data_IF_435387812035
#
_entry.id   IF_435387812035
#
_cell.length_a   1.000
_cell.length_b   1.000
_cell.length_c   1.000
_cell.angle_alpha   90.00
_cell.angle_beta   90.00
_cell.angle_gamma   90.00
#
_symmetry.space_group_name_H-M   'P 1'
#
loop_
_entity.id
_entity.type
_entity.pdbx_description
1 polymer ?
#
# COMPACT_ATOMS: atom_id res chain seq x y z
N UNK A 1 -16.71 14.21 -1.05
CA UNK A 1 -16.50 12.83 -0.65
C UNK A 1 -15.36 12.43 -1.53
N UNK A 2 -14.45 12.03 -1.34
CA UNK A 2 -12.76 11.50 -2.09
C UNK A 2 -13.02 10.16 -2.00
N UNK A 3 -12.45 9.65 -2.75
CA UNK A 3 -12.51 8.06 -3.68
C UNK A 3 -12.06 7.14 -2.54
N UNK A 4 -11.16 7.72 -1.36
CA UNK A 4 -11.25 6.87 -0.14
C UNK A 4 -12.68 6.71 0.88
N UNK A 5 -13.07 7.41 0.70
CA UNK A 5 -14.42 7.79 1.55
C UNK A 5 -15.30 6.42 0.93
N UNK A 6 -15.62 6.59 -0.54
CA UNK A 6 -16.41 5.78 -1.23
C UNK A 6 -16.39 4.30 -1.52
N UNK A 7 -14.73 3.76 -0.78
CA UNK A 7 -14.29 2.53 -1.28
C UNK A 7 -14.93 1.61 0.02
N UNK A 8 -15.87 1.99 1.40
CA UNK A 8 -16.23 1.40 2.13
C UNK A 8 -17.77 1.26 2.39
N UNK A 9 -18.43 0.51 2.46
CA UNK A 9 -19.85 -0.29 2.59
C UNK A 9 -19.83 -0.46 3.81
N UNK A 10 -19.03 -0.70 4.95
CA UNK A 10 -19.05 -0.89 5.98
C UNK A 10 -18.60 0.33 6.62
N UNK A 11 -18.41 0.52 8.67
CA UNK A 11 -17.62 1.29 8.77
C UNK A 11 -16.44 1.39 8.90
N UNK A 12 -15.44 3.18 8.37
CA UNK A 12 -14.24 3.17 8.22
C UNK A 12 -13.73 2.10 9.81
N UNK A 13 -14.31 2.20 11.31
CA UNK A 13 -13.73 1.66 12.08
C UNK A 13 -14.04 0.23 12.44
N UNK A 14 -14.34 -0.44 11.86
CA UNK A 14 -14.71 -2.11 11.43
C UNK A 14 -13.66 -2.43 10.75
N UNK A 15 -13.00 -1.84 9.81
CA UNK A 15 -11.89 -1.89 8.98
C UNK A 15 -11.05 -1.61 10.20
N UNK A 16 -10.72 -0.55 10.39
CA UNK A 16 -9.58 -0.09 11.53
C UNK A 16 -9.04 -1.20 12.52
N UNK A 17 -10.53 -1.82 13.04
CA UNK A 17 -10.48 -2.72 13.77
C UNK A 17 -9.49 -3.84 13.11
N UNK A 18 -9.96 -4.76 12.03
CA UNK A 18 -9.65 -5.45 11.33
C UNK A 18 -8.61 -5.91 10.75
N UNK A 19 -7.57 -4.46 10.19
CA UNK A 19 -6.46 -4.00 9.97
C UNK A 19 -5.53 -4.33 11.17
N UNK A 20 -5.86 -3.84 12.47
CA UNK A 20 -4.82 -3.77 13.49
C UNK A 20 -5.18 -5.32 14.05
N UNK A 21 -5.97 -6.34 14.25
CA UNK A 21 -6.02 -7.49 14.48
C UNK A 21 -5.20 -7.82 13.41
N UNK A 22 -5.46 -7.85 12.51
CA UNK A 22 -4.64 -8.40 11.15
C UNK A 22 -3.01 -8.22 11.33
N UNK A 23 -2.19 -7.20 11.55
CA UNK A 23 -0.96 -6.68 11.91
C UNK A 23 -0.59 -7.55 13.72
N UNK A 24 -1.52 -7.73 14.45
CA UNK A 24 -1.14 -8.47 15.71
C UNK A 24 -0.79 -10.04 15.78
N UNK A 25 -1.45 -10.56 14.26
CA UNK A 25 -0.78 -11.69 14.13
C UNK A 25 0.08 -12.17 13.16
N UNK A 26 0.25 -11.08 12.02
CA UNK A 26 1.71 -11.10 11.81
C UNK A 26 3.08 -11.30 12.28
N UNK A 27 3.10 -10.41 13.97
CA UNK A 27 4.41 -10.30 14.13
C UNK A 27 3.97 -10.90 15.87
N UNK A 28 3.07 -11.67 15.81
CA UNK A 28 2.57 -12.83 17.04
C UNK A 28 1.81 -11.92 18.37
N UNK A 29 1.12 -12.83 19.11
CA UNK A 29 0.60 -12.75 20.72
C UNK A 29 2.29 -12.75 21.76
N UNK A 30 3.71 -12.81 21.29
CA UNK A 30 4.60 -13.68 22.02
C UNK A 30 5.29 -12.04 22.57
N UNK A 31 5.05 -11.09 22.40
CA UNK A 31 5.71 -10.01 22.99
C UNK A 31 4.99 -9.95 24.39
N UNK A 32 5.69 -10.43 25.58
CA UNK A 32 5.41 -9.53 26.81
C UNK A 32 5.82 -8.40 26.85
N UNK A 33 5.10 -7.93 26.28
CA UNK A 33 5.01 -6.27 26.47
C UNK A 33 5.71 -5.89 27.51
N UNK A 34 6.73 -5.52 27.85
CA UNK A 34 7.26 -4.98 29.38
C UNK A 34 6.41 -3.43 28.94
N UNK A 35 5.20 -3.08 29.40
CA UNK A 35 4.93 -1.89 29.53
C UNK A 35 6.01 -0.86 30.79
N UNK A 36 6.33 -0.52 29.60
CA UNK A 36 7.92 0.49 30.15
C UNK A 36 6.99 1.95 30.22
N UNK A 37 6.72 2.32 31.64
CA UNK A 37 5.87 3.11 31.91
C UNK A 37 6.36 4.84 31.00
N UNK A 38 5.47 5.57 30.38
CA UNK A 38 5.63 6.06 29.90
C UNK A 38 5.69 7.71 30.69
N UNK A 39 6.65 7.92 31.11
CA UNK A 39 7.29 9.02 32.28
C UNK A 39 8.79 8.67 32.44
N UNK A 40 9.53 8.91 31.36
CA UNK A 40 11.05 9.80 31.17
C UNK A 40 11.38 10.07 30.23
N UNK A 41 11.37 11.44 30.03
CA UNK A 41 12.77 12.09 29.56
C UNK A 41 12.56 12.26 27.63
N UNK A 42 11.92 13.45 27.85
CA UNK A 42 11.97 14.48 26.94
C UNK A 42 13.40 15.34 27.07
N UNK A 43 14.22 14.21 26.58
CA UNK A 43 16.15 14.65 26.50
C UNK A 43 15.74 15.04 24.57
N UNK A 44 15.81 16.59 24.32
CA UNK A 44 17.07 16.72 23.46
C UNK A 44 17.49 16.32 22.62
N UNK A 45 17.52 15.20 22.08
CA UNK A 45 18.84 14.17 21.31
C UNK A 45 18.41 14.45 19.85
N UNK A 46 19.99 15.65 19.52
CA UNK A 46 20.24 16.12 18.15
C UNK A 46 19.49 15.45 16.71
N UNK A 47 18.61 16.30 16.68
CA UNK A 47 18.33 15.80 14.99
C UNK A 47 19.64 15.98 14.52
N UNK A 48 19.84 14.80 14.04
CA UNK A 48 21.32 15.07 12.72
C UNK A 48 20.21 15.74 11.41
N UNK A 49 20.53 16.58 11.40
CA UNK A 49 20.08 17.10 9.80
C UNK A 49 21.18 16.92 8.95
N UNK A 50 20.46 15.53 7.81
CA UNK A 50 20.97 15.37 7.00
C UNK A 50 20.42 15.83 5.88
N UNK A 51 20.99 17.52 5.96
CA UNK A 51 20.17 17.97 4.75
C UNK A 51 20.40 17.90 3.33
N UNK A 52 20.12 17.05 2.44
CA UNK A 52 19.63 17.16 1.09
C UNK A 52 18.85 15.41 0.11
N UNK A 53 17.84 15.39 -0.02
CA UNK A 53 16.95 14.20 -0.75
C UNK A 53 16.58 13.57 -0.54
N UNK A 54 16.62 12.89 1.12
CA UNK A 54 15.45 11.81 0.95
C UNK A 54 14.10 12.10 0.69
N UNK A 55 13.60 11.17 -0.46
CA UNK A 55 12.72 10.86 -0.91
C UNK A 55 11.74 10.62 0.47
N UNK A 56 10.68 11.41 -0.21
CA UNK A 56 9.49 11.34 1.16
C UNK A 56 8.74 10.11 1.04
N UNK A 57 8.36 9.22 2.61
CA UNK A 57 7.89 7.99 2.50
C UNK A 57 6.71 7.76 2.68
N UNK A 58 6.29 7.13 1.92
CA UNK A 58 4.60 6.65 1.27
C UNK A 58 3.91 6.72 2.82
N UNK A 59 4.60 5.81 3.96
CA UNK A 59 4.22 5.47 4.96
C UNK A 59 3.30 6.89 6.29
N UNK A 60 4.70 7.85 5.91
CA UNK A 60 4.58 8.89 6.95
C UNK A 60 3.67 9.76 6.04
N UNK A 61 3.63 9.77 4.69
CA UNK A 61 2.73 10.75 3.98
C UNK A 61 1.42 10.28 4.43
N UNK A 62 0.79 9.31 4.42
CA UNK A 62 -0.88 8.39 4.85
C UNK A 62 -1.03 8.36 6.23
N UNK A 63 0.56 8.49 7.20
CA UNK A 63 0.07 8.56 8.35
C UNK A 63 -0.12 9.45 8.52
N UNK A 64 0.59 11.33 8.40
CA UNK A 64 0.39 12.36 8.51
C UNK A 64 -1.10 12.89 7.99
N UNK A 65 -1.57 12.43 6.77
CA UNK A 65 -2.58 12.31 6.40
C UNK A 65 -4.13 11.85 6.84
N UNK A 66 -3.74 10.89 7.95
CA UNK A 66 -4.72 10.11 8.70
C UNK A 66 -5.55 9.43 8.20
N UNK A 67 -4.99 8.17 6.95
CA UNK A 67 -5.27 7.27 6.34
C UNK A 67 -4.71 6.04 6.78
N UNK A 68 -3.16 6.31 7.13
CA UNK A 68 -2.61 5.32 6.88
C UNK A 68 -3.36 4.07 7.93
N UNK A 69 -3.66 4.10 8.86
CA UNK A 69 -4.27 2.54 10.05
C UNK A 69 -6.11 2.21 9.28
N UNK A 70 -6.31 3.07 7.89
CA UNK A 70 -7.32 1.99 7.10
C UNK A 70 -6.75 1.47 5.94
N UNK A 71 -5.50 1.56 5.40
CA UNK A 71 -4.75 0.65 4.42
C UNK A 71 -4.15 -0.32 5.13
N UNK A 72 -4.11 -1.36 4.14
CA UNK A 72 -3.08 -2.43 4.68
C UNK A 72 -1.51 -1.81 4.38
N UNK A 73 -1.01 -1.97 5.58
CA UNK A 73 0.54 -1.71 5.58
C UNK A 73 0.65 -0.47 5.53
N UNK A 74 -0.20 0.43 5.34
CA UNK A 74 0.17 1.71 5.25
C UNK A 74 -0.55 2.53 4.13
N UNK A 75 -0.59 1.47 2.78
CA UNK A 75 -0.96 2.00 1.47
C UNK A 75 -1.73 1.32 0.63
N UNK A 76 -2.29 0.23 0.73
CA UNK A 76 -2.66 -1.40 0.13
C UNK A 76 -4.08 -0.87 0.92
N UNK A 77 -4.87 -0.50 -0.19
CA UNK A 77 -6.21 -1.05 -0.25
C UNK A 77 -6.61 -2.03 -0.32
N UNK A 78 -7.56 -2.64 0.40
CA UNK A 78 -7.91 -3.94 0.00
C UNK A 78 -9.32 -4.04 0.23
N UNK A 79 -9.70 -5.14 -0.59
CA UNK A 79 -11.54 -5.45 -0.81
C UNK A 79 -11.50 -6.11 0.28
N UNK A 80 -12.52 -6.50 0.61
CA UNK A 80 -13.37 -6.98 2.16
C UNK A 80 -12.87 -8.56 1.94
N UNK A 81 -13.29 -9.02 0.53
CA UNK A 81 -13.16 -10.17 -0.16
C UNK A 81 -11.69 -10.78 0.30
N UNK A 82 -10.46 -9.76 -0.35
CA UNK A 82 -8.75 -9.74 0.04
C UNK A 82 -8.28 -9.96 1.33
N UNK A 83 -9.35 -9.62 2.16
CA UNK A 83 -9.03 -8.77 3.69
C UNK A 83 -9.62 -10.06 4.57
N UNK A 84 -11.21 -11.13 3.96
CA UNK A 84 -10.81 -11.99 4.35
C UNK A 84 -10.77 -13.20 4.00
N UNK A 85 -9.89 -13.06 2.83
CA UNK A 85 -8.74 -14.34 2.04
C UNK A 85 -7.73 -14.45 3.31
N UNK A 86 -7.70 -12.94 3.65
CA UNK A 86 -5.97 -13.37 4.46
C UNK A 86 -6.36 -13.34 6.05
N UNK A 87 -7.49 -12.67 6.65
CA UNK A 87 -7.69 -13.39 7.97
C UNK A 87 -8.05 -14.86 8.27
N UNK A 88 -8.52 -15.54 6.97
CA UNK A 88 -8.33 -17.09 7.31
C UNK A 88 -7.08 -17.84 6.78
N UNK A 89 -6.24 -17.27 5.66
CA UNK A 89 -5.09 -18.01 5.72
C UNK A 89 -3.92 -17.85 7.00
N UNK A 90 -4.18 -16.64 7.54
CA UNK A 90 -3.76 -16.76 9.22
C UNK A 90 -3.67 -18.04 9.88
N UNK A 91 -4.89 -18.06 10.17
CA UNK A 91 -5.68 -18.91 11.01
C UNK A 91 -5.15 -20.71 10.86
N UNK A 92 -4.77 -20.83 8.95
CA UNK A 92 -5.31 -22.00 8.39
C UNK A 92 -3.69 -22.87 8.93
N UNK A 93 -2.31 -21.87 9.08
CA UNK A 93 -1.56 -22.63 9.16
C UNK A 93 -1.01 -22.89 8.08
N UNK A 94 -1.29 -22.86 7.05
CA UNK A 94 -0.30 -23.46 5.31
C UNK A 94 0.02 -22.59 4.44
N UNK A 95 1.38 -22.09 4.36
CA UNK A 95 1.94 -21.52 3.04
C UNK A 95 2.70 -22.68 3.11
N UNK A 96 2.55 -23.32 1.95
CA UNK A 96 3.76 -24.08 0.82
C UNK A 96 4.99 -23.22 -0.07
N UNK A 97 4.72 -21.83 -0.06
CA UNK A 97 5.45 -21.01 -1.14
C UNK A 97 6.29 -19.71 -0.64
N UNK A 98 7.63 -20.49 -0.44
CA UNK A 98 8.07 -19.32 0.48
C UNK A 98 9.14 -18.04 -0.01
N UNK A 99 8.74 -18.39 -1.65
CA UNK A 99 9.50 -17.20 -1.95
C UNK A 99 8.84 -16.05 -3.06
N UNK A 100 7.30 -15.61 -2.95
CA UNK A 100 6.76 -14.71 -3.83
C UNK A 100 6.42 -13.71 -3.58
N UNK A 101 6.81 -12.48 -4.44
CA UNK A 101 6.00 -11.06 -3.40
C UNK A 101 4.71 -10.36 -4.32
N UNK A 102 4.03 -11.98 -5.18
CA UNK A 102 2.88 -11.18 -5.90
C UNK A 102 1.75 -11.44 -4.77
N UNK A 103 0.66 -11.44 -4.44
CA UNK A 103 -0.29 -11.66 -3.97
C UNK A 103 -1.14 -12.97 -4.61
N UNK A 104 -1.15 -14.09 -3.73
CA UNK A 104 -1.97 -14.78 -3.74
C UNK A 104 -3.18 -14.67 -3.70
N UNK A 105 -3.71 -13.56 -3.01
CA UNK A 105 -5.00 -13.08 -3.41
C UNK A 105 -5.31 -12.35 -4.21
N UNK A 106 -4.67 -11.41 -4.66
CA UNK A 106 -4.75 -10.80 -6.16
C UNK A 106 -5.29 -11.26 -7.47
N UNK A 107 -6.29 -11.03 -8.15
CA UNK A 107 -6.62 -11.35 -9.56
C UNK A 107 -5.68 -10.70 -10.20
N UNK A 108 -5.08 -11.03 -11.33
CA UNK A 108 -3.62 -10.42 -11.94
C UNK A 108 -4.65 -10.14 -13.32
N UNK A 109 -3.85 -9.06 -13.70
CA UNK A 109 -4.89 -8.29 -15.17
C UNK A 109 -4.76 -9.33 -16.29
N UNK A 110 -5.58 -9.18 -17.17
CA UNK A 110 -5.63 -10.46 -18.02
C UNK A 110 -4.69 -9.77 -19.14
N UNK A 111 -4.00 -10.80 -20.22
CA UNK A 111 -3.32 -10.17 -21.14
C UNK A 111 -1.98 -9.36 -20.80
N UNK A 112 -1.34 -9.33 -19.37
CA UNK A 112 -0.39 -8.57 -19.10
C UNK A 112 -0.95 -7.17 -19.45
N UNK A 113 -2.18 -6.81 -19.39
CA UNK A 113 -2.63 -5.29 -19.59
C UNK A 113 -3.61 -4.89 -18.56
N UNK A 114 -3.26 -3.85 -18.53
CA UNK A 114 -3.94 -2.59 -17.42
C UNK A 114 -4.15 -1.21 -18.19
N UNK A 115 -5.69 -1.52 -17.85
CA UNK A 115 -6.25 0.22 -18.52
C UNK A 115 -6.32 0.82 -17.51
N UNK A 116 -6.11 2.33 -18.10
CA UNK A 116 -6.29 3.42 -16.87
C UNK A 116 -6.54 4.64 -17.30
N UNK A 117 -7.15 5.53 -16.85
CA UNK A 117 -7.13 7.16 -17.08
C UNK A 117 -6.61 7.85 -15.91
N UNK A 118 -6.60 9.51 -16.23
CA UNK A 118 -6.29 10.30 -15.36
C UNK A 118 -7.26 10.75 -15.27
N UNK A 119 -8.01 11.04 -13.52
CA UNK A 119 -9.12 12.04 -13.40
C UNK A 119 -8.90 13.09 -13.41
N UNK A 120 -9.99 13.77 -14.08
CA UNK A 120 -9.83 15.31 -14.12
C UNK A 120 -9.13 16.49 -13.19
N UNK A 121 -9.06 15.85 -12.06
CA UNK A 121 -8.74 16.88 -10.72
C UNK A 121 -6.65 16.64 -10.63
N UNK A 122 -6.59 15.48 -11.42
CA UNK A 122 -4.89 15.02 -11.51
C UNK A 122 -4.10 16.40 -12.17
N UNK A 123 -3.34 16.66 -11.50
CA UNK A 123 -2.08 17.69 -11.81
C UNK A 123 -1.63 17.21 -13.02
N UNK A 124 -1.21 18.54 -13.92
CA UNK A 124 -0.28 18.19 -15.30
C UNK A 124 1.26 17.57 -14.77
N UNK A 125 1.06 17.89 -13.94
CA UNK A 125 2.97 17.49 -13.18
C UNK A 125 2.39 16.25 -12.53
N UNK A 126 1.61 15.92 -12.13
CA UNK A 126 1.29 14.03 -11.91
C UNK A 126 1.22 13.59 -12.39
N UNK A 127 0.40 13.87 -13.79
CA UNK A 127 -0.15 12.90 -15.21
C UNK A 127 1.35 12.73 -15.47
N UNK A 128 2.01 13.81 -15.98
CA UNK A 128 3.87 13.12 -16.21
C UNK A 128 4.92 12.61 -15.59
N UNK A 129 4.55 12.78 -14.21
CA UNK A 129 5.20 11.56 -13.41
C UNK A 129 4.99 10.10 -13.30
N UNK A 130 3.07 10.07 -13.13
CA UNK A 130 2.51 9.00 -13.63
C UNK A 130 2.99 8.21 -14.81
N UNK A 131 2.92 9.25 -16.23
CA UNK A 131 3.91 8.28 -17.30
C UNK A 131 4.96 8.06 -17.38
N UNK A 132 5.69 8.83 -16.27
CA UNK A 132 7.10 8.30 -16.46
C UNK A 132 7.34 6.99 -15.74
N UNK A 133 6.71 6.53 -14.64
CA UNK A 133 6.23 5.06 -14.10
C UNK A 133 6.13 4.35 -15.08
N UNK A 134 4.66 4.62 -15.25
CA UNK A 134 4.32 3.60 -16.44
C UNK A 134 5.45 2.73 -17.49
N UNK A 135 6.03 4.35 -18.00
CA UNK A 135 6.94 3.86 -19.19
C UNK A 135 8.37 3.00 -18.76
N UNK A 136 8.35 3.55 -16.75
CA UNK A 136 9.43 2.67 -16.26
C UNK A 136 9.41 1.41 -16.17
N UNK A 137 8.48 0.89 -16.14
CA UNK A 137 7.79 -0.52 -15.84
C UNK A 137 7.47 -1.13 -16.75
N UNK A 138 6.90 -0.85 -18.46
CA UNK A 138 6.76 -1.30 -19.04
C UNK A 138 8.32 -1.51 -20.17
N UNK A 139 9.27 -0.59 -20.22
CA UNK A 139 10.20 -0.70 -20.59
C UNK A 139 11.39 -2.07 -19.84
N UNK A 140 10.91 -2.74 -18.98
CA UNK A 140 11.26 -3.55 -17.69
C UNK A 140 10.65 -5.05 -17.96
N UNK A 141 9.45 -4.62 -18.31
CA UNK A 141 8.13 -5.86 -17.88
C UNK A 141 7.85 -6.24 -19.34
N UNK A 142 6.72 -7.32 -19.59
CA UNK A 142 6.02 -7.78 -20.45
C UNK A 142 4.33 -6.98 -20.34
N UNK A 143 4.49 -5.76 -19.31
CA UNK A 143 3.16 -5.60 -18.88
C UNK A 143 2.90 -4.05 -19.84
N UNK A 144 1.43 -4.17 -19.97
CA UNK A 144 1.41 -3.03 -20.93
C UNK A 144 0.40 -1.93 -19.80
N UNK A 145 0.14 -0.72 -20.69
CA UNK A 145 -0.61 0.65 -19.54
C UNK A 145 -1.43 0.85 -20.66
N UNK A 146 -2.48 0.59 -20.78
CA UNK A 146 -3.13 1.22 -21.69
C UNK A 146 -4.31 2.44 -21.39
N UNK A 147 -3.92 3.57 -21.65
CA UNK A 147 -5.12 4.93 -21.37
C UNK A 147 -6.81 4.61 -21.79
N UNK A 148 -7.18 3.79 -21.42
CA UNK A 148 -9.14 3.69 -22.16
C UNK A 148 -9.67 4.08 -21.03
N UNK A 149 -10.72 5.30 -20.82
CA UNK A 149 -11.62 5.29 -19.75
C UNK A 149 -12.66 4.73 -20.34
N UNK A 150 -13.47 3.67 -21.08
CA UNK A 150 -14.61 3.06 -21.68
C UNK A 150 -15.12 2.25 -21.07
N UNK A 151 -13.40 1.18 -20.93
CA UNK A 151 -13.58 -0.12 -20.51
C UNK A 151 -14.29 -0.62 -19.12
N UNK A 152 -14.41 -1.91 -19.11
CA UNK A 152 -15.32 -2.09 -18.02
C UNK A 152 -14.28 -1.69 -16.52
N UNK A 153 -12.88 -2.95 -16.60
CA UNK A 153 -11.85 -3.05 -15.61
C UNK A 153 -10.71 -1.98 -16.40
N UNK A 154 -10.55 -0.86 -15.09
CA UNK A 154 -9.69 -0.16 -15.49
C UNK A 154 -9.25 0.54 -14.00
N UNK A 155 -7.68 0.62 -14.09
CA UNK A 155 -7.40 2.22 -12.70
C UNK A 155 -7.73 3.61 -13.15
N UNK A 156 -8.81 4.30 -12.36
CA UNK A 156 -8.56 5.78 -12.20
C UNK A 156 -7.81 6.02 -11.66
N UNK A 157 -6.54 7.37 -11.79
CA UNK A 157 -5.46 7.70 -11.34
C UNK A 157 -6.12 8.80 -10.51
N UNK A 158 -6.39 8.81 -9.80
CA UNK A 158 -7.03 10.27 -8.72
C UNK A 158 -5.63 10.98 -7.81
N UNK A 159 -6.20 12.50 -7.66
CA UNK A 159 -5.64 13.32 -6.54
C UNK A 159 -6.45 13.22 -5.33
N UNK A 160 -6.15 11.91 -4.51
CA UNK A 160 -7.48 11.92 -3.62
C UNK A 160 -6.22 12.67 -2.14
N UNK A 161 -6.46 11.80 -0.99
CA UNK A 161 -5.74 12.10 0.53
C UNK A 161 -4.87 10.44 0.10
N UNK A 162 -3.21 11.09 0.10
CA UNK A 162 -1.82 10.28 0.45
C UNK A 162 -2.18 9.42 -0.74
N UNK A 163 -1.12 8.70 -0.79
CA UNK A 163 -0.37 7.58 -1.39
C UNK A 163 -1.01 6.03 -1.10
N UNK A 164 -1.98 5.58 -2.57
CA UNK A 164 -2.48 4.46 -2.14
C UNK A 164 -2.94 3.54 -3.19
N UNK A 165 -2.94 2.16 -3.77
CA UNK A 165 -4.20 1.01 -4.69
C UNK A 165 -3.97 -0.07 -3.91
N UNK A 166 -5.26 0.05 -4.96
CA UNK A 166 -5.66 -1.44 -4.72
C UNK A 166 -4.80 -2.52 -5.18
N UNK A 167 -4.81 -3.78 -4.34
CA UNK A 167 -3.64 -4.79 -5.01
C UNK A 167 -4.23 -5.54 -6.19
N UNK A 168 -3.77 -5.51 -7.45
CA UNK A 168 -4.24 -6.40 -8.53
C UNK A 168 -5.12 -5.79 -9.08
N UNK A 169 -5.91 -6.45 -9.73
CA UNK A 169 -7.83 -6.56 -10.47
C UNK A 169 -8.31 -6.53 -9.68
N UNK A 170 -9.08 -5.49 -9.12
CA UNK A 170 -10.07 -5.77 -8.25
C UNK A 170 -11.84 -6.10 -8.72
N UNK A 171 -11.60 -5.31 -10.13
CA UNK A 171 -12.91 -5.30 -10.89
C UNK A 171 -13.85 -3.89 -11.13
N UNK A 172 -14.22 -4.30 -12.15
CA UNK A 172 -14.88 -2.51 -12.12
C UNK A 172 -13.76 -1.11 -12.60
N UNK A 173 -14.53 -0.45 -12.26
CA UNK A 173 -13.52 0.96 -12.03
C UNK A 173 -12.73 0.72 -10.42
N UNK A 174 -11.62 0.61 -10.51
CA UNK A 174 -10.97 0.81 -9.11
C UNK A 174 -9.98 1.80 -9.12
N UNK A 175 -9.30 2.43 -8.09
CA UNK A 175 -8.49 3.66 -7.96
C UNK A 175 -6.87 3.41 -7.37
N UNK A 176 -6.30 4.49 -8.11
CA UNK A 176 -4.55 4.52 -7.58
C UNK A 176 -4.86 6.11 -7.05
N UNK A 177 -4.28 6.65 -5.65
CA UNK A 177 -4.59 7.99 -5.10
C UNK A 177 -2.81 8.37 -5.53
N UNK A 178 -2.63 9.57 -6.28
CA UNK A 178 -1.48 10.14 -6.23
C UNK A 178 -1.74 11.29 -5.41
N UNK A 179 -1.93 11.97 -4.11
CA UNK A 179 -2.31 12.61 -3.36
C UNK A 179 -0.82 13.82 -3.28
N UNK A 180 -1.04 14.43 -2.44
CA UNK A 180 -0.17 15.75 -2.20
C UNK A 180 0.91 15.05 -1.75
N UNK A 181 2.10 14.94 -2.63
CA UNK A 181 3.53 14.30 -1.69
C UNK A 181 4.28 12.99 -2.39
N UNK A 182 3.10 12.69 -3.05
CA UNK A 182 3.41 11.42 -4.07
C UNK A 182 4.01 11.75 -5.46
N UNK A 183 4.23 12.98 -5.66
CA UNK A 183 5.15 13.50 -7.06
C UNK A 183 6.39 12.86 -7.20
N UNK A 184 6.83 11.83 -6.65
CA UNK A 184 7.84 11.33 -6.93
C UNK A 184 7.88 9.76 -7.96
N UNK A 185 8.49 9.72 -8.73
CA UNK A 185 8.40 8.87 -9.79
C UNK A 185 8.44 7.37 -8.91
N UNK A 186 9.28 7.37 -7.79
CA UNK A 186 10.04 5.66 -7.33
C UNK A 186 8.48 5.46 -6.58
N UNK A 187 7.45 6.32 -5.89
CA UNK A 187 6.30 6.73 -5.58
C UNK A 187 5.35 6.26 -6.42
N UNK A 188 5.34 6.60 -7.61
CA UNK A 188 4.17 6.30 -8.22
C UNK A 188 4.52 4.80 -9.10
N UNK A 189 5.63 4.31 -9.16
CA UNK A 189 5.83 3.13 -9.63
C UNK A 189 5.42 2.34 -8.30
N UNK A 190 5.41 2.64 -7.60
CA UNK A 190 5.81 1.52 -6.06
C UNK A 190 3.70 1.41 -5.97
N UNK A 191 3.02 2.15 -6.55
CA UNK A 191 1.44 2.40 -6.21
C UNK A 191 1.13 1.21 -7.96
N UNK A 192 1.99 1.70 -9.09
CA UNK A 192 1.57 0.89 -9.89
C UNK A 192 1.97 -0.46 -9.85
N UNK A 193 3.13 -1.03 -8.73
CA UNK A 193 3.22 -2.05 -8.40
C UNK A 193 2.12 -2.74 -7.56
N UNK A 194 1.63 -2.41 -6.73
CA UNK A 194 0.01 -2.31 -6.01
C UNK A 194 -0.66 -3.28 -7.20
N UNK A 195 -1.04 -1.98 -7.89
CA UNK A 195 -1.94 -2.46 -8.77
C UNK A 195 -1.46 -3.88 -9.75
N UNK A 196 -0.04 -3.98 -10.02
CA UNK A 196 -0.32 -5.47 -10.22
C UNK A 196 -0.23 -6.36 -9.45
N UNK A 197 -0.34 -6.83 -8.11
CA UNK A 197 -0.64 -7.39 -7.59
C UNK A 197 0.81 -7.44 -6.50
N UNK A 198 1.76 -6.86 -6.53
CA UNK A 198 2.92 -6.59 -5.72
C UNK A 198 2.39 -6.53 -4.17
N UNK A 199 2.72 -7.13 -3.13
CA UNK A 199 2.53 -6.44 -1.96
C UNK A 199 4.35 -5.95 -1.75
N UNK A 200 4.38 -5.77 -0.21
CA UNK A 200 5.56 -5.23 0.10
C UNK A 200 6.69 -6.37 0.20
N UNK A 201 7.99 -6.13 0.48
CA UNK A 201 8.83 -6.83 0.48
C UNK A 201 9.13 -7.76 1.73
N UNK A 202 8.93 -7.18 2.59
CA UNK A 202 9.13 -7.19 4.22
C UNK A 202 8.06 -8.32 4.35
N UNK A 203 6.66 -8.36 3.34
CA UNK A 203 6.02 -9.42 3.49
C UNK A 203 6.32 -10.67 3.18
N UNK A 204 7.31 -11.06 2.55
CA UNK A 204 8.21 -12.63 2.67
C UNK A 204 8.00 -13.24 3.08
N UNK A 205 7.55 -14.32 3.21
CA UNK A 205 7.59 -15.42 3.91
C UNK A 205 9.14 -16.14 4.37
N UNK A 206 10.10 -15.71 3.83
CA UNK A 206 11.22 -15.63 3.56
C UNK A 206 12.07 -14.60 4.50
N UNK A 207 11.10 -13.77 4.50
CA UNK A 207 11.77 -12.51 4.84
C UNK A 207 13.12 -12.46 6.15
N UNK A 208 12.55 -13.36 6.80
CA UNK A 208 13.65 -13.60 8.14
C UNK A 208 14.57 -14.30 8.24
N UNK A 209 14.84 -14.62 6.87
CA UNK A 209 16.51 -14.74 6.82
C UNK A 209 16.86 -13.76 6.18
N UNK A 210 16.49 -12.64 5.83
CA UNK A 210 17.24 -11.00 5.46
C UNK A 210 17.31 -10.29 6.46
N UNK A 211 16.52 -10.16 7.07
CA UNK A 211 16.05 -9.13 8.17
C UNK A 211 15.53 -9.37 9.70
N UNK A 212 15.75 -9.02 10.37
CA UNK A 212 15.08 -9.05 11.67
C UNK A 212 14.48 -7.65 12.29
N UNK A 213 12.98 -7.85 12.06
CA UNK A 213 12.10 -6.68 12.59
C UNK A 213 12.37 -6.15 14.54
N UNK A 214 12.87 -5.72 14.47
CA UNK A 214 12.51 -5.07 15.68
C UNK A 214 11.51 -4.12 16.45
N UNK A 215 10.82 -4.75 16.64
CA UNK A 215 9.53 -4.54 17.58
C UNK A 215 9.52 -3.17 18.65
N UNK A 216 10.71 -3.00 18.89
CA UNK A 216 10.81 -1.84 20.36
C UNK A 216 10.28 -1.08 19.98
N UNK A 217 10.39 0.03 18.79
CA UNK A 217 9.67 1.61 18.72
C UNK A 217 8.08 1.25 17.72
N UNK A 218 7.83 0.28 17.64
CA UNK A 218 6.61 -0.26 16.57
C UNK A 218 5.44 0.43 17.60
N UNK A 219 4.06 1.13 16.74
CA UNK A 219 3.07 1.29 17.39
C UNK A 219 2.26 0.07 17.27
N UNK A 220 1.80 0.34 18.81
CA UNK A 220 0.65 -1.14 18.81
C UNK A 220 -1.13 -0.26 18.44
#
# INVERSE_FOLDING_TARGET
MGAFEKLHLKSLEERRTRLQKLGQVFFGNGTRFQQTNATALLSEQEVISDSAGAEPDIVEINQREGIAEYLFQGDINLTDEQLNRMEKSITSAESTRSKRQVAKYAVLWPNKRVYYYFDPGLSARMRTIAQKALNYIQARTCVSFVHNATVLHKVRIVNDVGCWSDIGMVGGEQYLSLGSGCDVIGIAAHEFAHTLGVFHMEMRDDRDAYITVDLTNVPV
#
